data_IF_805030775537
#
_entry.id   IF_805030775537
#
_cell.length_a   1.000
_cell.length_b   1.000
_cell.length_c   1.000
_cell.angle_alpha   90.00
_cell.angle_beta   90.00
_cell.angle_gamma   90.00
#
_symmetry.space_group_name_H-M   'P 1'
#
loop_
_entity.id
_entity.type
_entity.pdbx_description
1 polymer ?
#
# COMPACT_ATOMS: atom_id res chain seq x y z
N UNK A 1 -7.31 -5.55 -15.64
CA UNK A 1 -5.86 -6.01 -14.91
C UNK A 1 -6.69 -6.97 -13.72
N UNK A 2 -6.80 -8.39 -13.42
CA UNK A 2 -7.30 -9.27 -12.82
C UNK A 2 -6.50 -9.19 -11.29
N UNK A 3 -5.59 -8.48 -11.09
CA UNK A 3 -4.41 -8.54 -10.22
C UNK A 3 -5.50 -7.70 -8.81
N UNK A 4 -4.65 -9.02 -7.82
CA UNK A 4 -5.44 -8.79 -6.53
C UNK A 4 -4.16 -8.81 -5.61
N UNK A 5 -4.39 -7.32 -4.66
CA UNK A 5 -3.40 -7.16 -3.84
C UNK A 5 -4.16 -7.33 -1.89
N UNK A 6 -3.69 -7.79 -1.28
CA UNK A 6 -3.74 -7.95 -0.11
C UNK A 6 -2.95 -7.07 0.61
N UNK A 7 -2.74 -5.71 1.89
CA UNK A 7 -2.25 -5.42 2.32
C UNK A 7 -2.77 -5.45 4.13
N UNK A 8 -1.93 -6.08 4.84
CA UNK A 8 -2.48 -6.11 6.47
C UNK A 8 -1.20 -5.53 7.17
N UNK A 9 -2.07 -4.65 8.10
CA UNK A 9 -1.01 -3.78 9.05
C UNK A 9 -1.02 -4.53 10.02
N UNK A 10 -0.17 -4.23 11.05
CA UNK A 10 0.00 -4.08 12.53
C UNK A 10 0.07 -2.79 12.94
N UNK A 11 -1.00 -2.27 13.86
CA UNK A 11 -0.26 -1.19 14.90
C UNK A 11 0.21 -1.12 16.13
N UNK A 12 1.41 -0.30 16.73
CA UNK A 12 1.47 -0.23 18.02
C UNK A 12 0.76 0.28 18.79
N UNK A 13 0.73 0.22 19.95
CA UNK A 13 -0.20 1.27 21.03
C UNK A 13 0.03 2.58 20.57
N UNK A 14 0.23 3.12 19.64
CA UNK A 14 0.70 4.69 19.81
C UNK A 14 -0.04 4.84 18.21
N UNK A 15 -0.72 3.80 17.64
CA UNK A 15 -1.64 3.99 16.44
C UNK A 15 -0.59 4.40 15.05
N UNK A 16 0.36 3.62 15.02
CA UNK A 16 1.62 4.13 13.86
C UNK A 16 1.74 1.90 13.49
N UNK A 17 2.16 1.93 11.97
CA UNK A 17 2.47 0.54 11.89
C UNK A 17 3.32 0.03 12.43
N UNK A 18 3.20 -0.91 12.97
CA UNK A 18 4.57 -1.98 13.93
C UNK A 18 5.25 -2.96 12.55
N UNK A 19 4.47 -3.24 11.70
CA UNK A 19 4.59 -3.92 10.83
C UNK A 19 3.43 -4.21 9.45
N UNK A 20 3.39 -4.60 8.68
CA UNK A 20 3.34 -4.46 7.26
C UNK A 20 3.82 -5.57 6.33
N UNK A 21 2.67 -6.50 6.19
CA UNK A 21 2.71 -7.33 4.87
C UNK A 21 1.72 -7.51 4.14
N UNK A 22 2.30 -7.96 3.17
CA UNK A 22 1.32 -8.07 1.74
C UNK A 22 1.66 -9.40 1.13
N UNK A 23 0.18 -9.57 0.20
CA UNK A 23 -0.30 -10.74 0.08
C UNK A 23 -0.65 -10.50 -1.28
N UNK A 24 -0.77 -11.67 -2.26
CA UNK A 24 -1.40 -11.04 -3.67
C UNK A 24 -0.83 -12.00 -4.90
N UNK A 25 -1.55 -12.15 -6.11
CA UNK A 25 -1.26 -12.64 -7.10
C UNK A 25 -1.26 -11.03 -8.28
N UNK A 26 -0.47 -11.12 -8.61
CA UNK A 26 -0.69 -10.05 -10.58
C UNK A 26 0.54 -9.72 -10.98
N UNK A 27 0.68 -8.52 -11.87
CA UNK A 27 2.28 -8.20 -12.79
C UNK A 27 2.88 -7.71 -11.83
N UNK A 28 4.33 -8.30 -12.24
CA UNK A 28 5.56 -7.70 -11.46
C UNK A 28 5.11 -6.12 -11.25
N UNK A 29 4.87 -5.36 -11.80
CA UNK A 29 4.72 -3.69 -11.31
C UNK A 29 3.77 -3.57 -10.17
N UNK A 30 2.49 -4.50 -10.06
CA UNK A 30 1.60 -4.37 -8.93
C UNK A 30 2.53 -5.13 -7.49
N UNK A 31 3.61 -6.38 -7.90
CA UNK A 31 4.29 -6.82 -6.76
C UNK A 31 4.90 -5.95 -6.27
N UNK A 32 5.78 -5.08 -6.92
CA UNK A 32 6.58 -3.95 -6.72
C UNK A 32 6.27 -2.94 -6.23
N UNK A 33 5.27 -2.54 -6.55
CA UNK A 33 4.57 -1.49 -5.90
C UNK A 33 3.99 -1.48 -4.34
N UNK A 34 3.39 -2.72 -4.59
CA UNK A 34 2.61 -3.33 -3.32
C UNK A 34 4.38 -3.66 -2.12
N UNK A 35 5.22 -4.20 -2.78
CA UNK A 35 6.56 -4.22 -1.86
C UNK A 35 7.37 -2.78 -1.22
N UNK A 36 6.93 -2.07 -1.88
CA UNK A 36 8.02 -0.72 -2.13
C UNK A 36 6.46 0.11 -0.89
N UNK A 37 5.28 -0.08 -1.35
CA UNK A 37 4.06 0.61 -0.82
C UNK A 37 4.25 0.12 0.96
N UNK A 38 4.56 -1.31 1.10
CA UNK A 38 4.59 -1.99 2.39
C UNK A 38 5.86 -1.39 3.51
N UNK A 39 7.08 -1.35 2.75
CA UNK A 39 8.19 -0.99 2.95
C UNK A 39 7.78 0.55 3.57
N UNK A 40 7.17 1.50 2.71
CA UNK A 40 7.20 2.79 3.37
C UNK A 40 6.02 3.35 4.71
N UNK A 41 5.02 2.57 4.31
CA UNK A 41 4.13 2.47 5.32
C UNK A 41 4.67 1.63 7.03
N UNK A 42 5.84 1.26 6.84
CA UNK A 42 6.43 1.03 8.16
C UNK A 42 6.73 1.98 8.90
N UNK A 43 6.45 2.29 9.96
CA UNK A 43 6.49 3.17 11.10
C UNK A 43 6.01 4.17 10.94
N UNK A 44 4.50 4.54 10.03
CA UNK A 44 4.38 5.95 9.70
C UNK A 44 2.60 5.37 10.59
N UNK A 45 2.34 6.92 10.84
CA UNK A 45 1.12 6.83 11.55
C UNK A 45 -0.03 6.63 10.40
N UNK A 46 -1.12 6.22 10.87
CA UNK A 46 -3.00 5.79 10.20
C UNK A 46 -3.19 7.29 9.74
N UNK A 47 -3.08 8.60 9.91
CA UNK A 47 -3.16 9.93 9.73
C UNK A 47 -2.14 10.27 8.77
N UNK A 48 -0.72 10.05 8.58
CA UNK A 48 0.14 9.92 7.57
C UNK A 48 -0.42 9.34 5.91
N UNK A 49 -0.63 8.00 6.32
CA UNK A 49 -0.73 7.33 5.42
C UNK A 49 -2.30 7.54 4.69
N UNK A 50 -3.45 8.03 5.47
CA UNK A 50 -4.68 9.02 4.69
C UNK A 50 -4.30 9.93 3.87
N UNK A 51 -3.30 10.68 3.76
CA UNK A 51 -3.08 11.98 3.16
C UNK A 51 -2.06 11.30 1.70
N UNK A 52 -2.10 9.76 2.03
CA UNK A 52 -1.42 9.46 0.43
C UNK A 52 -2.37 9.69 -1.09
N UNK A 53 -1.63 10.71 -1.85
CA UNK A 53 -2.12 10.63 -2.87
C UNK A 53 -1.96 9.76 -4.16
N UNK A 54 -2.29 9.41 -4.90
CA UNK A 54 -2.28 8.70 -6.44
C UNK A 54 -0.40 9.17 -7.11
N UNK A 55 -0.55 10.36 -6.70
CA UNK A 55 0.69 10.51 -7.23
C UNK A 55 2.05 10.85 -6.07
N UNK A 56 2.00 10.57 -5.20
CA UNK A 56 2.51 9.98 -4.05
C UNK A 56 3.51 8.53 -4.74
N UNK A 57 1.90 7.73 -4.41
CA UNK A 57 2.61 5.91 -5.16
C UNK A 57 3.43 6.05 -6.37
N UNK A 58 2.64 6.85 -7.82
CA UNK A 58 3.38 6.94 -8.78
C UNK A 58 5.24 7.40 -8.99
N UNK A 59 5.32 8.26 -8.00
CA UNK A 59 6.89 8.92 -7.69
C UNK A 59 7.34 7.82 -7.00
N UNK A 60 7.12 7.51 -5.92
CA UNK A 60 7.18 6.21 -5.22
C UNK A 60 8.04 4.94 -6.09
N UNK A 61 7.48 5.00 -7.20
CA UNK A 61 7.54 3.81 -8.19
C UNK A 61 8.70 4.64 -9.10
N UNK A 62 8.89 5.87 -9.18
CA UNK A 62 9.66 6.59 -9.59
C UNK A 62 10.18 5.68 -11.47
N UNK A 63 8.44 5.60 -12.03
CA UNK A 63 8.82 5.09 -13.45
C UNK A 63 7.36 6.01 -13.94
N UNK A 64 7.66 6.57 -15.11
CA UNK A 64 6.88 7.35 -15.65
C UNK A 64 5.77 6.16 -16.63
N UNK A 65 4.71 5.61 -15.63
CA UNK A 65 3.58 4.36 -16.45
C UNK A 65 2.73 5.14 -17.17
N UNK A 66 2.91 4.67 -18.98
CA UNK A 66 1.59 5.01 -19.71
C UNK A 66 -0.10 4.93 -19.09
N UNK A 67 -0.72 5.15 -19.31
CA UNK A 67 -1.98 5.08 -19.26
C UNK A 67 -2.67 3.63 -18.70
N UNK A 68 -2.33 2.59 -19.52
CA UNK A 68 -2.44 1.22 -19.52
C UNK A 68 -1.73 0.55 -18.55
N UNK A 69 -0.46 1.09 -17.54
CA UNK A 69 0.24 0.04 -16.69
C UNK A 69 0.12 1.40 -15.28
N UNK A 70 -0.82 2.37 -15.46
CA UNK A 70 -1.08 3.22 -13.55
C UNK A 70 -1.86 2.24 -13.50
N UNK A 71 -2.66 1.67 -13.72
CA UNK A 71 -4.06 1.00 -12.71
C UNK A 71 -3.46 -0.34 -12.17
N UNK A 72 -1.95 -0.67 -12.60
CA UNK A 72 -1.47 -1.46 -12.20
C UNK A 72 -0.20 -0.88 -10.45
N UNK A 73 -0.06 -0.24 -10.75
CA UNK A 73 0.29 1.01 -9.79
C UNK A 73 -0.26 1.64 -8.52
N UNK A 74 -1.44 1.87 -8.77
CA UNK A 74 -2.60 2.52 -8.27
C UNK A 74 -3.22 1.08 -6.99
N UNK A 75 -3.14 -0.11 -7.59
CA UNK A 75 -3.69 -1.37 -6.67
C UNK A 75 -2.72 -1.08 -5.35
N UNK A 76 -2.06 -1.11 -5.34
CA UNK A 76 -1.06 -1.33 -3.77
C UNK A 76 -1.86 0.00 -3.34
N UNK A 77 -1.58 1.15 -3.48
CA UNK A 77 -2.48 2.68 -2.82
C UNK A 77 -4.21 2.38 -2.66
N UNK A 78 -4.78 1.56 -3.03
CA UNK A 78 -6.22 0.82 -3.05
C UNK A 78 -5.97 -0.25 -2.26
N UNK A 79 -5.57 -0.82 -2.07
CA UNK A 79 -5.21 -2.04 -0.96
C UNK A 79 -4.57 -1.37 0.12
N UNK A 80 -4.06 -0.17 0.10
CA UNK A 80 -3.47 0.41 1.24
C UNK A 80 -4.51 0.87 1.93
N UNK A 81 -5.57 1.56 0.84
CA UNK A 81 -6.88 3.00 1.95
C UNK A 81 -7.99 1.41 2.58
N UNK A 82 -7.95 0.57 1.35
CA UNK A 82 -9.02 -0.52 1.74
C UNK A 82 -8.82 -0.81 2.78
N UNK A 83 -7.28 -1.53 3.31
CA UNK A 83 -6.38 -1.81 4.64
C UNK A 83 -6.70 -0.31 5.40
N UNK A 84 -7.19 0.84 5.38
CA UNK A 84 -7.07 1.54 6.27
C UNK A 84 -8.68 1.83 6.33
N UNK A 85 -9.58 1.45 5.71
CA UNK A 85 -11.04 1.44 6.48
C UNK A 85 -11.28 0.01 7.12
N UNK A 86 -10.57 -0.90 6.75
CA UNK A 86 -11.01 -2.28 7.56
C UNK A 86 -9.57 -2.04 9.08
N UNK A 87 -10.56 -1.84 9.69
CA UNK A 87 -9.91 -1.63 10.94
C UNK A 87 -8.18 -2.44 11.46
N UNK A 88 -6.92 -1.93 11.22
CA UNK A 88 -5.72 -2.58 11.57
C UNK A 88 -6.15 -3.68 13.31
N UNK A 89 -5.75 -4.80 12.73
CA UNK A 89 -5.43 -5.75 14.12
C UNK A 89 -4.48 -4.65 14.97
N UNK A 90 -4.97 -4.65 16.02
CA UNK A 90 -3.85 -4.48 17.34
C UNK A 90 -2.77 -5.27 17.47
N UNK A 91 -1.43 -5.29 17.74
CA UNK A 91 -0.54 -6.01 17.83
C UNK A 91 -0.88 -5.73 19.54
N UNK A 92 -1.59 -6.71 19.96
CA UNK A 92 -1.68 -7.90 21.13
C UNK A 92 0.05 -7.74 21.87
#
# INVERSE_FOLDING_TARGET
CGDRVRLELRLDEAGRVAQAAFSGEGCAISMAAASILAEYVHGRSLKALRGLTERDALEMLGVDLGRARTQCALVALRALKAALKTKPTPSC
#
